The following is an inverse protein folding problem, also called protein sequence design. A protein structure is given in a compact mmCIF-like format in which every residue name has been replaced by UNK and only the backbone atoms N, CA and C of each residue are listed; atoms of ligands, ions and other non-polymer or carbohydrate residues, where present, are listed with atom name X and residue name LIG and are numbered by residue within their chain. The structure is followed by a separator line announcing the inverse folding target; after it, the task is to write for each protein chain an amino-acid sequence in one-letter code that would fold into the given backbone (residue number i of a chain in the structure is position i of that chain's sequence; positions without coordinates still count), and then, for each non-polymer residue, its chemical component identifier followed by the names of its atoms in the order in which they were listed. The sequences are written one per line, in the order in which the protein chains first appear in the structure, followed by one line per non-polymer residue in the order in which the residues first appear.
data_IF_356202588904
#
_entry.id   IF_356202588904
#
_cell.length_a   1.000
_cell.length_b   1.000
_cell.length_c   1.000
_cell.angle_alpha   90.00
_cell.angle_beta   90.00
_cell.angle_gamma   90.00
#
_symmetry.space_group_name_H-M   'P 1'
#
loop_
_entity.id
_entity.type
_entity.pdbx_description
1 polymer ?
#
# COMPACT_ATOMS: atom_id res chain seq x y z
N UNK A 1 13.83 5.30 0.05
CA UNK A 1 14.70 4.22 0.55
C UNK A 1 14.86 3.66 1.63
N UNK A 2 15.17 2.30 2.03
CA UNK A 2 15.39 1.47 3.55
C UNK A 2 16.64 0.31 3.09
N UNK A 3 17.53 0.16 4.10
CA UNK A 3 18.32 -0.91 3.33
C UNK A 3 17.31 -1.99 3.64
N UNK A 4 17.75 -3.49 3.02
CA UNK A 4 16.73 -4.70 3.41
C UNK A 4 17.86 -5.29 4.45
N UNK A 5 17.86 -5.57 5.81
CA UNK A 5 18.13 -5.94 6.88
C UNK A 5 17.95 -7.01 6.72
N UNK A 6 16.69 -7.86 6.19
CA UNK A 6 16.59 -9.59 6.33
C UNK A 6 16.83 -9.91 5.40
N UNK A 7 16.61 -10.18 4.38
CA UNK A 7 17.40 -10.81 2.92
C UNK A 7 18.88 -10.15 1.87
N UNK A 8 19.71 -10.61 1.33
CA UNK A 8 20.53 -10.28 0.47
C UNK A 8 19.65 -9.57 -1.13
N UNK A 9 18.52 -9.78 -1.16
CA UNK A 9 17.85 -9.10 -2.14
C UNK A 9 16.91 -8.75 -2.27
N UNK A 10 16.11 -7.76 -2.59
CA UNK A 10 16.69 -6.81 -3.37
C UNK A 10 17.63 -5.89 -1.98
N UNK A 11 18.51 -5.26 -2.50
CA UNK A 11 19.41 -4.53 -1.48
C UNK A 11 18.79 -3.57 -0.64
N UNK A 12 17.50 -2.71 -1.40
CA UNK A 12 17.14 -1.73 -0.43
C UNK A 12 15.56 -1.98 -0.76
N UNK A 13 14.74 -1.49 0.19
CA UNK A 13 13.12 -1.46 -0.26
C UNK A 13 12.79 -0.19 -0.46
N UNK A 14 12.28 0.10 -1.77
CA UNK A 14 11.44 1.39 -1.95
C UNK A 14 10.72 1.70 -0.78
N UNK A 15 10.18 3.22 -0.71
CA UNK A 15 9.05 3.45 0.28
C UNK A 15 8.33 4.79 -0.74
N UNK A 16 6.96 4.37 -1.14
CA UNK A 16 6.34 5.05 -2.01
C UNK A 16 6.59 6.79 -1.91
N UNK A 17 5.96 6.59 -0.15
CA UNK A 17 6.00 8.01 0.20
C UNK A 17 6.34 7.89 2.07
N UNK A 18 6.97 8.58 2.37
CA UNK A 18 7.69 9.15 3.93
C UNK A 18 6.98 9.96 4.59
N UNK A 19 5.71 9.97 5.40
CA UNK A 19 5.32 10.67 6.55
C UNK A 19 6.02 11.32 7.41
N UNK A 20 7.25 12.19 7.66
CA UNK A 20 7.91 12.23 8.89
C UNK A 20 7.27 12.75 10.11
N UNK A 21 6.15 13.67 10.23
CA UNK A 21 5.66 14.01 11.29
C UNK A 21 5.01 12.88 11.70
N UNK A 22 4.42 11.70 11.51
CA UNK A 22 3.61 11.05 11.81
C UNK A 22 4.36 9.37 11.89
N UNK A 23 5.83 9.62 11.28
CA UNK A 23 6.60 8.37 11.09
C UNK A 23 5.97 7.23 10.11
N UNK A 24 5.24 7.81 9.17
CA UNK A 24 4.31 6.66 8.45
C UNK A 24 5.06 6.30 7.00
N UNK A 25 5.46 5.56 7.13
CA UNK A 25 6.20 4.94 5.38
C UNK A 25 5.10 4.11 4.54
N UNK A 26 3.92 4.72 3.62
CA UNK A 26 3.26 4.70 2.61
C UNK A 26 3.69 3.64 1.34
N UNK A 27 2.97 2.74 1.72
CA UNK A 27 2.93 2.10 -0.16
C UNK A 27 1.78 2.35 -0.69
N UNK A 28 1.60 2.40 -2.16
CA UNK A 28 0.24 3.01 -2.37
C UNK A 28 0.29 2.09 -3.76
N UNK A 29 -1.05 1.54 -3.99
CA UNK A 29 -1.50 0.57 -4.92
C UNK A 29 -3.18 1.07 -5.41
N UNK A 30 -2.70 1.19 -7.20
CA UNK A 30 -3.96 1.33 -7.51
C UNK A 30 -4.62 -0.48 -7.42
N UNK A 31 -4.49 -1.05 -7.76
CA UNK A 31 -4.35 -2.86 -8.32
C UNK A 31 -3.45 -3.23 -8.44
N UNK A 32 -3.31 -4.15 -7.10
CA UNK A 32 -2.08 -5.30 -7.48
C UNK A 32 -2.54 -6.51 -7.83
N UNK A 33 -2.46 -7.03 -9.26
CA UNK A 33 -2.65 -8.23 -9.58
C UNK A 33 -1.87 -9.64 -9.83
N UNK A 34 -0.59 -9.65 -8.65
CA UNK A 34 0.08 -10.30 -8.17
C UNK A 34 -0.54 -11.10 -7.99
N UNK A 35 0.42 -12.91 -8.96
CA UNK A 35 0.31 -14.18 -8.59
C UNK A 35 0.69 -14.92 -7.56
N UNK A 36 2.02 -14.59 -7.34
CA UNK A 36 3.51 -14.78 -7.06
C UNK A 36 4.06 -15.17 -5.73
N UNK A 37 3.86 -16.14 -4.96
CA UNK A 37 3.76 -16.29 -3.66
C UNK A 37 5.10 -15.40 -2.82
N UNK A 38 6.33 -15.09 -4.20
CA UNK A 38 7.87 -14.70 -3.82
C UNK A 38 7.08 -13.19 -3.42
N UNK A 39 6.05 -12.93 -4.09
CA UNK A 39 5.87 -10.86 -3.85
C UNK A 39 5.01 -11.19 -1.96
N UNK A 40 4.65 -12.08 -1.77
CA UNK A 40 4.38 -11.87 -0.20
C UNK A 40 5.82 -11.95 0.83
N UNK A 41 6.31 -13.04 0.29
CA UNK A 41 8.05 -12.82 1.31
C UNK A 41 8.46 -11.48 1.28
N UNK A 42 8.80 -10.71 0.28
CA UNK A 42 9.18 -9.75 -0.25
C UNK A 42 8.55 -8.49 0.57
N UNK A 43 7.61 -8.02 0.34
CA UNK A 43 6.37 -7.51 1.32
C UNK A 43 6.63 -7.68 2.92
N UNK A 44 6.57 -8.82 3.10
CA UNK A 44 7.10 -8.74 4.60
C UNK A 44 8.72 -8.53 4.86
N UNK A 45 9.25 -8.98 4.47
CA UNK A 45 10.51 -8.71 4.45
C UNK A 45 10.61 -6.79 4.68
N UNK A 46 10.09 -6.39 3.37
CA UNK A 46 9.65 -5.00 3.83
C UNK A 46 9.37 -4.20 4.70
N UNK A 47 7.98 -4.77 5.26
CA UNK A 47 7.43 -4.86 6.33
C UNK A 47 8.36 -4.65 7.52
N UNK A 48 8.73 -5.44 7.99
CA UNK A 48 10.04 -5.93 9.24
C UNK A 48 11.15 -5.40 8.79
N UNK A 49 11.58 -4.73 7.88
CA UNK A 49 12.66 -3.33 7.50
C UNK A 49 11.84 -2.04 8.04
N UNK A 50 10.88 -1.57 7.37
CA UNK A 50 9.86 -0.31 7.80
C UNK A 50 10.11 -0.64 9.31
N UNK A 51 9.77 -1.48 9.90
CA UNK A 51 9.34 -1.68 11.76
C UNK A 51 10.68 -1.47 12.05
N UNK A 52 12.01 -2.49 11.80
CA UNK A 52 13.22 -2.33 12.62
C UNK A 52 13.80 -0.53 12.56
N UNK A 53 13.59 0.21 11.76
CA UNK A 53 13.83 1.81 11.15
C UNK A 53 12.94 2.57 12.04
N UNK A 54 12.19 1.94 13.03
CA UNK A 54 11.04 2.87 13.83
C UNK A 54 10.27 3.23 13.01
N UNK A 55 9.72 2.78 11.75
CA UNK A 55 8.62 3.23 11.03
C UNK A 55 7.02 2.82 11.36
N UNK A 56 6.06 3.21 10.65
CA UNK A 56 4.94 2.90 10.62
C UNK A 56 4.51 2.13 9.19
N UNK A 57 4.19 0.91 8.97
CA UNK A 57 4.08 0.11 7.58
C UNK A 57 2.43 0.64 7.29
N UNK A 58 2.09 1.47 6.20
CA UNK A 58 0.93 2.14 5.40
C UNK A 58 0.55 1.57 4.08
N UNK A 59 0.02 0.28 4.04
CA UNK A 59 -0.71 0.16 2.83
C UNK A 59 -1.99 0.67 2.40
N UNK A 60 -2.49 1.67 1.65
CA UNK A 60 -3.65 1.94 0.74
C UNK A 60 -3.40 1.43 -0.40
N UNK A 61 -4.54 0.80 -0.74
CA UNK A 61 -5.01 0.26 -1.87
C UNK A 61 -6.25 -0.09 -2.10
N UNK A 62 -6.31 1.11 -3.72
CA UNK A 62 -7.74 1.47 -4.26
C UNK A 62 -8.92 0.17 -4.62
N UNK A 63 -8.37 -0.55 -5.17
CA UNK A 63 -9.12 -1.81 -6.11
C UNK A 63 -8.38 -3.49 -5.86
N UNK A 64 -9.43 -3.59 -5.72
CA UNK A 64 -8.89 -5.21 -5.70
C UNK A 64 -8.66 -6.12 -6.76
N UNK A 65 -7.69 -7.03 -6.63
CA UNK A 65 -7.66 -7.76 -8.20
C UNK A 65 -8.84 -8.45 -8.01
N UNK A 66 -9.00 -9.30 -9.12
CA UNK A 66 -10.48 -9.76 -10.10
C UNK A 66 -9.85 -11.15 -9.75
N UNK A 67 -8.72 -11.86 -10.01
CA UNK A 67 -8.77 -13.42 -10.21
C UNK A 67 -8.47 -13.88 -8.51
N UNK A 68 -8.78 -15.05 -8.59
CA UNK A 68 -9.02 -15.79 -7.27
C UNK A 68 -7.55 -15.80 -6.66
N UNK A 69 -6.69 -16.34 -7.45
CA UNK A 69 -5.18 -16.68 -6.98
C UNK A 69 -4.70 -14.88 -6.41
N UNK A 70 -4.76 -13.86 -7.21
CA UNK A 70 -4.66 -12.77 -6.75
C UNK A 70 -5.28 -12.37 -5.63
N UNK A 71 -6.62 -12.35 -5.54
CA UNK A 71 -6.98 -12.11 -4.48
C UNK A 71 -6.59 -12.88 -2.80
N UNK A 72 -6.61 -13.74 -2.85
CA UNK A 72 -5.60 -14.63 -2.25
C UNK A 72 -4.18 -14.57 -1.47
N UNK A 73 -3.37 -13.99 -2.47
CA UNK A 73 -2.01 -13.13 -2.25
C UNK A 73 -2.54 -11.99 -1.19
N UNK A 74 -3.12 -11.17 -1.87
CA UNK A 74 -3.34 -9.76 -1.30
C UNK A 74 -3.87 -9.51 -0.26
N UNK A 75 -4.94 -10.50 0.37
CA UNK A 75 -5.59 -10.99 1.64
C UNK A 75 -4.13 -11.25 2.44
N UNK A 76 -3.29 -12.05 2.03
CA UNK A 76 -2.03 -12.15 2.65
C UNK A 76 -0.92 -11.06 2.95
N UNK A 77 -1.06 -10.38 2.36
CA UNK A 77 -0.21 -8.96 2.03
C UNK A 77 -0.58 -7.72 3.36
N UNK A 78 -2.44 -7.68 2.86
CA UNK A 78 -3.22 -6.99 3.42
C UNK A 78 -2.94 -7.32 5.00
N UNK A 79 -3.21 -8.89 5.33
CA UNK A 79 -2.98 -9.34 6.98
C UNK A 79 -1.88 -8.78 7.31
N UNK A 80 -0.27 -8.49 6.83
CA UNK A 80 0.77 -8.89 7.33
C UNK A 80 0.99 -7.17 7.80
N UNK A 81 -0.35 -6.19 6.70
CA UNK A 81 0.39 -4.71 7.51
C UNK A 81 -0.50 -4.40 8.52
N UNK A 82 -1.89 -5.05 8.61
CA UNK A 82 -2.40 -4.74 9.82
C UNK A 82 -2.03 -5.65 11.02
N UNK A 83 -1.22 -6.56 11.14
CA UNK A 83 -0.39 -7.22 12.06
C UNK A 83 0.83 -6.07 12.78
N UNK A 84 1.40 -5.32 11.84
CA UNK A 84 2.63 -4.42 11.69
C UNK A 84 2.16 -3.12 11.82
N UNK A 85 1.13 -2.73 10.97
CA UNK A 85 0.42 -1.39 10.70
C UNK A 85 -0.79 -1.09 10.47
N UNK A 86 -0.56 -0.38 9.18
CA UNK A 86 -2.02 -0.34 9.02
C UNK A 86 -2.48 -0.49 7.36
N UNK A 87 -3.76 -1.07 7.25
CA UNK A 87 -3.68 -1.32 5.80
C UNK A 87 -5.18 -0.66 5.27
N UNK A 88 -5.26 0.14 4.20
CA UNK A 88 -6.92 1.04 4.14
C UNK A 88 -7.07 0.43 2.54
N UNK A 89 -8.47 -0.11 2.35
CA UNK A 89 -8.78 -0.54 1.51
C UNK A 89 -9.84 -0.75 0.20
N UNK A 90 -10.02 -0.54 -1.03
CA UNK A 90 -10.95 -0.11 -1.46
C UNK A 90 -11.69 0.96 -1.17
N UNK A 91 -12.87 1.32 -0.50
CA UNK A 91 -13.30 2.33 0.49
C UNK A 91 -12.67 3.10 1.13
N UNK A 92 -11.81 2.63 2.05
CA UNK A 92 -11.23 2.90 2.79
C UNK A 92 -10.00 3.55 2.44
N UNK A 93 -9.40 2.93 1.35
CA UNK A 93 -8.34 3.75 0.61
C UNK A 93 -8.70 5.20 -0.07
N UNK A 94 -9.98 5.49 -0.34
CA UNK A 94 -10.50 6.55 -0.32
C UNK A 94 -10.60 7.53 0.66
N UNK A 95 -11.14 7.05 1.70
CA UNK A 95 -11.60 7.95 3.12
C UNK A 95 -10.52 8.20 3.68
N UNK A 96 -9.30 6.83 4.05
CA UNK A 96 -8.42 7.31 4.43
C UNK A 96 -7.20 8.61 3.76
N UNK A 97 -7.09 8.53 1.95
CA UNK A 97 -6.83 9.74 1.88
C UNK A 97 -7.21 11.41 2.39
N UNK A 98 -8.27 10.99 1.79
CA UNK A 98 -9.23 12.32 2.17
C UNK A 98 -9.36 12.86 3.66
N UNK A 99 -9.68 11.64 4.47
CA UNK A 99 -8.92 12.40 6.17
C UNK A 99 -7.56 13.21 6.38
N UNK A 100 -6.66 11.94 6.12
CA UNK A 100 -5.41 12.46 6.31
C UNK A 100 -5.15 13.31 5.70
N UNK A 101 -5.48 13.62 4.35
CA UNK A 101 -4.84 15.11 3.54
C UNK A 101 -5.31 16.14 3.86
N UNK A 102 -6.65 15.98 3.93
CA UNK A 102 -8.18 16.84 3.32
C UNK A 102 -8.67 16.85 2.09
N UNK A 103 -7.48 15.96 0.95
CA UNK A 103 -7.84 16.05 -0.42
C UNK A 103 -8.81 14.70 -0.87
N UNK A 104 -10.08 15.01 -1.35
CA UNK A 104 -10.74 14.31 -1.93
C UNK A 104 -10.48 13.82 -3.19
N UNK A 105 -9.68 12.90 -3.26
CA UNK A 105 -8.98 12.60 -4.54
C UNK A 105 -10.23 11.76 -5.66
N UNK A 106 -11.07 10.91 -4.57
CA UNK A 106 -12.01 9.88 -5.72
C UNK A 106 -12.87 11.17 -6.51
N UNK A 107 -13.45 12.04 -5.70
CA UNK A 107 -14.56 13.04 -6.17
C UNK A 107 -13.39 13.82 -7.22
N UNK A 108 -12.10 13.97 -7.07
CA UNK A 108 -11.24 14.99 -8.15
C UNK A 108 -10.59 14.21 -9.47
N UNK A 109 -10.76 13.35 -9.28
CA UNK A 109 -10.61 11.88 -10.56
C UNK A 109 -12.06 11.84 -10.81
N UNK A 110 -12.57 11.54 -10.64
CA UNK A 110 -14.24 11.14 -11.41
C UNK A 110 -15.05 12.07 -11.53
N UNK A 111 -14.86 13.41 -10.80
CA UNK A 111 -15.86 15.06 -11.42
C UNK A 111 -15.24 15.53 -12.89
N UNK A 112 -13.94 15.01 -13.23
CA UNK A 112 -13.95 15.18 -14.47
C UNK A 112 -14.23 14.56 -15.65
N UNK A 113 -14.37 13.56 -15.46
CA UNK A 113 -14.99 11.84 -16.57
C UNK A 113 -16.65 12.29 -17.07
N UNK A 114 -17.29 13.39 -16.02
CA UNK A 114 -18.52 14.05 -16.45
C UNK A 114 -18.72 14.83 -17.15
N UNK A 115 -17.84 15.72 -17.58
CA UNK A 115 -17.74 16.97 -18.06
C UNK A 115 -16.94 16.36 -19.96
N UNK A 116 -16.86 15.40 -20.04
CA UNK A 116 -15.82 14.62 -21.49
C UNK A 116 -16.92 13.76 -22.27
N UNK A 117 -18.23 13.34 -21.82
CA UNK A 117 -19.36 13.30 -22.81
C UNK A 117 -19.96 14.64 -23.72
N UNK A 118 -19.26 15.10 -24.50
CA UNK A 118 -19.54 15.57 -25.81
C UNK A 118 -19.73 15.33 -26.92
#
# INVERSE_FOLDING_TARGET
RIPNTISQSPKNFEIDFFVKPDNKAHEIKWRDATTDGDHVRKEHNKIQCIKKAGMIPVRVMYYMPNRKQAIRIQERVISVYREYGEAHIGKEAWDYIRNYTGFDLYTHLYQKTKDTRL
#
